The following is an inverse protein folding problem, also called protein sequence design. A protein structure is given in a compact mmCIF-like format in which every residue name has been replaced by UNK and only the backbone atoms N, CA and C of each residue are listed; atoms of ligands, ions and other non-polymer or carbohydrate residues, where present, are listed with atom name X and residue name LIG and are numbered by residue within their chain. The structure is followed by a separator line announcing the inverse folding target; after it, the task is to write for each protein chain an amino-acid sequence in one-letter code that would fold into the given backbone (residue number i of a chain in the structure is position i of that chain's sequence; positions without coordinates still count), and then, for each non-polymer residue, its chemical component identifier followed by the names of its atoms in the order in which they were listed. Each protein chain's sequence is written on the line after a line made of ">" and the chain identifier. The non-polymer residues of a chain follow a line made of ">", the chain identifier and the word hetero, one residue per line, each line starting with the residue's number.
data_IF_453292010545
#
_entry.id   IF_453292010545
#
_cell.length_a   1.000
_cell.length_b   1.000
_cell.length_c   1.000
_cell.angle_alpha   90.00
_cell.angle_beta   90.00
_cell.angle_gamma   90.00
#
_symmetry.space_group_name_H-M   'P 1'
#
loop_
_entity.id
_entity.type
_entity.pdbx_description
1 polymer ?
#
# COMPACT_ATOMS: atom_id res chain seq x y z
N UNK A 1 3.55 20.59 -9.05
CA UNK A 1 4.52 19.54 -8.21
C UNK A 1 3.31 18.41 -7.40
N UNK A 2 3.54 17.30 -8.00
CA UNK A 2 2.78 15.60 -7.91
C UNK A 2 2.73 15.70 -6.28
N UNK A 3 3.83 15.64 -4.50
CA UNK A 3 3.85 14.82 -3.92
C UNK A 3 3.36 16.81 -3.39
N UNK A 4 2.10 16.01 -2.15
CA UNK A 4 1.72 17.39 -1.90
C UNK A 4 2.38 17.56 -0.27
N UNK A 5 2.75 16.56 0.54
CA UNK A 5 2.93 16.19 1.77
C UNK A 5 3.89 14.88 1.95
N UNK A 6 4.98 14.78 2.70
CA UNK A 6 6.17 13.72 3.28
C UNK A 6 5.93 13.22 4.77
N UNK A 7 6.10 12.16 4.99
CA UNK A 7 5.73 11.41 6.09
C UNK A 7 6.50 10.14 5.81
N UNK A 8 7.56 10.17 7.28
CA UNK A 8 8.77 9.15 7.42
C UNK A 8 8.42 7.90 8.48
N UNK A 9 9.17 7.36 8.75
CA UNK A 9 9.67 6.20 10.18
C UNK A 9 8.98 6.70 11.13
N UNK A 10 9.26 8.37 11.72
CA UNK A 10 8.82 8.45 13.08
C UNK A 10 7.42 8.81 13.18
N UNK A 11 6.89 9.13 11.63
CA UNK A 11 5.43 9.14 11.84
C UNK A 11 4.26 7.89 11.60
N UNK A 12 5.11 6.34 11.98
CA UNK A 12 4.58 5.68 11.88
C UNK A 12 3.87 4.94 13.11
N UNK A 13 2.98 4.45 12.90
CA UNK A 13 2.78 3.34 14.76
C UNK A 13 3.89 2.11 15.15
N UNK A 14 4.61 2.27 15.82
CA UNK A 14 5.55 1.21 16.38
C UNK A 14 4.39 0.30 17.62
N UNK A 15 4.86 -1.21 17.00
CA UNK A 15 4.06 -1.86 18.15
C UNK A 15 4.87 -3.14 17.76
N UNK A 16 5.51 -3.12 18.85
CA UNK A 16 6.47 -4.42 19.11
C UNK A 16 7.96 -4.25 17.61
N UNK A 17 8.42 -3.17 17.78
CA UNK A 17 9.20 -3.20 16.48
C UNK A 17 8.74 -3.34 14.99
N UNK A 18 7.56 -3.75 14.70
CA UNK A 18 7.01 -3.07 13.55
C UNK A 18 6.65 -1.38 13.76
N UNK A 19 6.70 -1.10 12.34
CA UNK A 19 6.30 0.33 11.82
C UNK A 19 4.96 -0.13 10.61
N UNK A 20 4.15 0.51 11.33
CA UNK A 20 2.72 0.04 10.48
C UNK A 20 2.08 1.66 10.47
N UNK A 21 2.23 1.86 8.64
CA UNK A 21 1.57 3.79 8.54
C UNK A 21 0.41 3.63 8.55
N UNK A 22 0.26 4.59 9.60
CA UNK A 22 -1.18 5.17 10.32
C UNK A 22 -1.94 6.34 9.38
N UNK A 23 -2.46 6.20 8.04
CA UNK A 23 -3.19 6.83 7.25
C UNK A 23 -3.92 8.04 7.75
N UNK A 24 -4.72 7.34 9.38
CA UNK A 24 -6.17 8.02 9.80
C UNK A 24 -5.33 9.80 10.36
N UNK A 25 -3.83 9.89 10.08
CA UNK A 25 -3.22 11.27 10.79
C UNK A 25 -3.05 11.91 9.09
N UNK A 26 -3.56 11.73 8.03
CA UNK A 26 -3.38 12.49 6.66
C UNK A 26 -4.75 12.21 6.23
N UNK A 27 -5.56 11.75 6.70
CA UNK A 27 -6.88 11.76 6.23
C UNK A 27 -7.91 10.91 7.55
N UNK A 28 -9.36 11.75 7.55
CA UNK A 28 -10.39 11.16 8.48
C UNK A 28 -11.31 10.75 7.69
N UNK A 29 -11.17 10.85 6.72
CA UNK A 29 -12.04 10.12 4.98
C UNK A 29 -11.22 9.07 4.39
N UNK A 30 -11.56 7.89 5.23
CA UNK A 30 -10.78 6.34 4.80
C UNK A 30 -11.34 5.92 3.54
N UNK A 31 -12.90 6.68 3.24
CA UNK A 31 -13.19 5.73 1.85
C UNK A 31 -12.70 6.62 0.66
N UNK A 32 -11.43 7.57 0.76
CA UNK A 32 -11.04 8.07 -0.25
C UNK A 32 -9.25 8.29 -0.09
N UNK A 33 -8.65 7.49 0.46
CA UNK A 33 -7.49 7.26 1.11
C UNK A 33 -7.35 6.00 0.96
N UNK A 34 -5.64 5.71 0.03
CA UNK A 34 -5.40 4.35 -0.36
C UNK A 34 -3.57 4.20 0.11
N UNK A 35 -3.06 3.09 0.37
CA UNK A 35 -1.28 2.88 0.19
C UNK A 35 -1.62 1.86 -1.12
N UNK A 36 -0.38 2.25 -1.87
CA UNK A 36 0.19 1.32 -2.79
C UNK A 36 1.54 1.35 -2.21
N UNK A 37 1.83 -0.24 -1.46
CA UNK A 37 2.55 -0.86 -1.09
C UNK A 37 2.79 -2.18 -1.19
N UNK A 38 4.54 -2.26 -1.19
CA UNK A 38 4.65 -3.67 -1.37
C UNK A 38 5.03 -4.62 0.19
N UNK A 39 4.85 -3.93 0.96
CA UNK A 39 4.82 -4.62 2.63
C UNK A 39 3.75 -4.73 3.02
N UNK A 40 2.83 -6.55 3.16
CA UNK A 40 1.26 -6.08 3.86
C UNK A 40 1.37 -5.77 5.29
N UNK A 41 2.36 -5.86 6.19
CA UNK A 41 2.98 -5.74 7.49
C UNK A 41 2.97 -4.19 7.77
N UNK A 42 3.50 -3.87 7.07
CA UNK A 42 3.35 -1.72 6.85
C UNK A 42 2.42 -1.50 6.83
N UNK A 43 1.30 -2.02 6.18
CA UNK A 43 -0.36 -1.79 5.94
C UNK A 43 -1.31 -2.16 7.07
N UNK A 44 -1.03 -2.88 7.51
CA UNK A 44 -1.68 -4.02 8.40
C UNK A 44 -3.08 -3.76 9.43
N UNK A 45 -2.77 -2.50 9.47
CA UNK A 45 -3.96 -1.56 10.26
C UNK A 45 -5.00 -1.02 9.33
N UNK A 46 -4.53 -0.74 7.89
CA UNK A 46 -6.11 -0.93 6.57
C UNK A 46 -5.96 -1.78 5.88
N UNK A 47 -6.01 -2.78 5.95
CA UNK A 47 -5.78 -3.96 4.84
C UNK A 47 -6.91 -3.79 3.62
N UNK A 48 -7.93 -3.06 3.87
CA UNK A 48 -9.09 -2.84 3.09
C UNK A 48 -8.70 -0.96 2.15
N UNK A 49 -7.71 -0.52 2.46
CA UNK A 49 -6.91 0.56 1.85
C UNK A 49 -5.44 0.46 0.95
N UNK A 50 -5.50 -0.99 1.28
CA UNK A 50 -4.20 -1.38 0.39
C UNK A 50 -4.23 -1.66 -0.96
N UNK A 51 -3.53 -0.96 -1.92
CA UNK A 51 -3.24 -1.78 -3.10
C UNK A 51 -1.91 -1.88 -3.29
N UNK A 52 -1.76 -3.71 -2.94
CA UNK A 52 -0.47 -4.36 -3.33
C UNK A 52 0.22 -3.95 -4.74
N UNK A 53 1.38 -3.62 -4.38
CA UNK A 53 2.61 -3.59 -5.85
C UNK A 53 3.13 -4.39 -5.88
N UNK A 54 3.93 -4.96 -6.89
CA UNK A 54 5.11 -5.88 -6.43
C UNK A 54 6.15 -5.39 -6.27
N UNK A 55 7.55 -5.79 -5.23
CA UNK A 55 8.63 -5.36 -4.92
C UNK A 55 9.39 -5.43 -6.27
N UNK A 56 9.89 -3.80 -6.52
CA UNK A 56 10.90 -3.62 -7.90
C UNK A 56 12.42 -4.12 -7.15
N UNK A 57 12.72 -4.75 -8.38
CA UNK A 57 13.86 -5.55 -7.97
C UNK A 57 14.99 -5.29 -8.86
N UNK A 58 15.20 -4.46 -10.04
CA UNK A 58 15.81 -3.44 -10.80
C UNK A 58 15.68 -4.10 -12.12
N UNK A 59 14.43 -4.44 -12.73
CA UNK A 59 14.26 -4.81 -13.99
C UNK A 59 13.66 -3.14 -14.26
N UNK A 60 14.52 -3.70 -15.82
CA UNK A 60 14.07 -2.04 -16.66
C UNK A 60 12.83 -2.26 -17.50
N UNK A 61 12.30 -3.85 -17.54
CA UNK A 61 10.89 -3.72 -18.03
C UNK A 61 9.74 -3.90 -17.17
N UNK A 62 9.74 -3.32 -15.85
CA UNK A 62 8.93 -3.60 -14.94
C UNK A 62 8.02 -2.33 -15.10
N UNK A 63 6.92 -2.87 -15.35
CA UNK A 63 5.73 -2.20 -15.49
C UNK A 63 4.88 -2.23 -14.41
N UNK A 64 4.95 -1.87 -13.25
CA UNK A 64 4.13 -2.53 -11.91
C UNK A 64 3.63 -1.24 -11.50
N UNK A 65 4.08 -0.20 -11.66
CA UNK A 65 3.66 1.14 -11.54
C UNK A 65 2.66 2.06 -12.62
N UNK A 66 2.93 1.41 -14.00
CA UNK A 66 2.19 1.68 -15.11
C UNK A 66 0.94 0.90 -15.22
N UNK A 67 0.95 -0.21 -14.74
CA UNK A 67 -0.50 -1.49 -14.58
C UNK A 67 -1.43 -0.68 -13.86
N UNK A 68 -1.54 -0.25 -12.45
CA UNK A 68 -1.77 0.82 -11.79
C UNK A 68 -3.05 1.65 -12.33
N UNK A 69 -2.17 2.39 -13.93
CA UNK A 69 -2.76 3.76 -14.30
C UNK A 69 -3.97 3.31 -14.23
N UNK A 70 -5.11 2.07 -14.87
CA UNK A 70 -6.71 1.82 -14.95
C UNK A 70 -7.44 1.92 -13.55
N UNK A 71 -6.48 1.72 -13.19
CA UNK A 71 -7.05 0.77 -11.68
C UNK A 71 -7.22 2.12 -10.92
N UNK A 72 -6.52 3.09 -10.71
CA UNK A 72 -6.12 4.10 -10.02
C UNK A 72 -6.96 5.03 -10.59
N UNK A 73 -7.53 5.02 -12.33
CA UNK A 73 -8.30 6.14 -12.60
C UNK A 73 -9.90 6.06 -12.15
N UNK A 74 -9.99 4.40 -12.66
CA UNK A 74 -11.38 4.22 -11.93
C UNK A 74 -11.67 4.41 -10.68
N UNK A 75 -10.55 4.21 -9.78
CA UNK A 75 -11.41 4.88 -8.09
C UNK A 75 -11.27 5.86 -8.01
N UNK A 76 -11.24 7.31 -9.50
CA UNK A 76 -11.68 8.80 -9.23
C UNK A 76 -13.43 8.41 -8.93
N UNK A 77 -13.88 7.26 -9.67
CA UNK A 77 -15.16 7.47 -9.90
C UNK A 77 -16.43 6.59 -8.76
N UNK A 78 -15.14 6.03 -7.69
CA UNK A 78 -16.05 5.48 -6.49
C UNK A 78 -16.07 6.01 -5.28
N UNK A 79 -17.40 6.23 -4.73
CA UNK A 79 -17.51 6.85 -3.74
C UNK A 79 -17.02 6.42 -1.92
N UNK A 80 -16.47 4.87 -2.10
CA UNK A 80 -15.49 4.16 -1.22
C UNK A 80 -14.44 3.26 -2.24
N UNK A 81 -13.19 3.46 -1.96
CA UNK A 81 -12.39 2.50 -2.54
C UNK A 81 -12.39 1.33 -2.04
N UNK A 82 -12.88 0.97 -0.43
CA UNK A 82 -12.69 -0.33 0.25
C UNK A 82 -13.99 -1.40 -0.23
N UNK A 83 -14.66 -0.95 -1.31
CA UNK A 83 -15.80 -1.31 -1.80
C UNK A 83 -15.09 -2.39 -3.47
N UNK A 84 -13.93 -1.65 -3.93
CA UNK A 84 -12.96 -2.22 -4.90
C UNK A 84 -11.82 -2.65 -4.81
N UNK A 85 -10.85 -2.38 -3.38
CA UNK A 85 -9.80 -2.83 -3.31
C UNK A 85 -9.97 -4.17 -2.46
N UNK A 86 -11.08 -4.58 -1.86
CA UNK A 86 -11.54 -5.90 -0.94
C UNK A 86 -11.61 -6.96 -2.42
N UNK A 87 -11.89 -6.69 -3.64
CA UNK A 87 -12.31 -7.43 -4.25
C UNK A 87 -11.56 -7.26 -5.50
N UNK A 88 -10.68 -6.78 -5.53
CA UNK A 88 -9.40 -6.97 -6.21
C UNK A 88 -8.17 -7.64 -5.47
N UNK A 89 -7.86 -8.62 -5.05
CA UNK A 89 -7.06 -9.77 -4.98
C UNK A 89 -5.83 -9.55 -6.16
N UNK A 90 -5.22 -8.53 -6.50
CA UNK A 90 -4.65 -8.76 -8.08
C UNK A 90 -3.32 -9.86 -8.01
N UNK A 91 -3.37 -10.44 -8.23
CA UNK A 91 -3.14 -12.06 -8.26
C UNK A 91 -1.25 -11.67 -8.06
N UNK A 92 -1.35 -12.09 -6.75
CA UNK A 92 0.18 -12.96 -5.97
C UNK A 92 -0.74 -13.18 -5.15
N UNK A 93 -0.54 -14.83 -4.74
CA UNK A 93 -0.92 -15.23 -3.22
C UNK A 93 0.00 -14.38 -2.32
N UNK A 94 -0.63 -14.29 -1.24
CA UNK A 94 -0.05 -13.61 0.05
C UNK A 94 0.57 -15.08 0.67
N UNK A 95 1.84 -15.25 0.13
CA UNK A 95 2.55 -16.23 0.81
C UNK A 95 2.18 -16.32 2.62
N UNK A 96 1.41 -17.25 2.66
CA UNK A 96 0.91 -17.56 3.95
C UNK A 96 2.13 -17.71 4.90
N UNK A 97 3.36 -17.55 5.10
CA UNK A 97 4.41 -17.45 5.34
C UNK A 97 5.07 -16.33 6.20
N UNK A 98 4.95 -15.95 7.02
CA UNK A 98 4.94 -14.75 7.88
C UNK A 98 6.53 -14.29 7.90
N UNK A 99 7.01 -14.86 6.99
CA UNK A 99 8.78 -14.52 6.42
C UNK A 99 8.53 -13.63 5.77
N UNK A 100 9.39 -12.32 7.03
CA UNK A 100 9.58 -10.98 5.95
C UNK A 100 11.22 -11.82 6.08
N UNK A 101 11.71 -12.68 4.71
CA UNK A 101 13.02 -12.80 4.27
C UNK A 101 13.23 -11.45 3.31
N UNK A 102 13.47 -10.34 4.21
CA UNK A 102 14.62 -9.88 3.89
C UNK A 102 14.67 -8.87 4.97
N UNK A 103 15.87 -9.24 5.55
CA UNK A 103 16.58 -8.58 6.18
C UNK A 103 17.46 -8.01 4.98
N UNK A 104 16.83 -6.73 4.56
CA UNK A 104 17.26 -5.67 4.02
C UNK A 104 17.34 -4.27 5.66
N UNK A 105 18.44 -4.59 6.20
CA UNK A 105 19.12 -3.68 7.02
C UNK A 105 18.89 -2.49 6.77
N UNK A 106 18.86 -1.22 7.08
CA UNK A 106 19.21 0.11 6.90
C UNK A 106 20.49 0.19 6.22
#
# INVERSE_FOLDING_TARGET
>A
MYIMQRYYRKDCTNASGFYTKNISIISSDLANICIVDNSPAACRLYPENVIPITTWLGDNNDTALLDLLPFLDALRFTSDLRSITKKTRFGHSLEANGTCTSQYLF
#
